data_IF_690271258981
#
_entry.id   IF_690271258981
#
_cell.length_a   1.000
_cell.length_b   1.000
_cell.length_c   1.000
_cell.angle_alpha   90.00
_cell.angle_beta   90.00
_cell.angle_gamma   90.00
#
_symmetry.space_group_name_H-M   'P 1'
#
loop_
_entity.id
_entity.type
_entity.pdbx_description
1 polymer ?
#
# COMPACT_ATOMS: atom_id res chain seq x y z
N UNK A 1 2.81 5.41 -13.61
CA UNK A 1 2.99 4.45 -12.69
C UNK A 1 4.86 4.67 -12.29
N UNK A 2 5.08 4.55 -11.44
CA UNK A 2 6.37 4.80 -10.85
C UNK A 2 7.67 3.27 -11.99
N UNK A 3 6.97 2.28 -11.59
CA UNK A 3 7.81 1.15 -12.41
C UNK A 3 8.19 1.77 -13.80
N UNK A 4 7.29 2.62 -14.36
CA UNK A 4 7.42 3.35 -15.99
C UNK A 4 8.60 4.25 -16.23
N UNK A 5 8.83 4.77 -14.81
CA UNK A 5 10.74 5.65 -14.64
C UNK A 5 11.17 4.54 -14.65
N UNK A 6 11.68 3.26 -14.83
CA UNK A 6 12.65 2.91 -14.36
C UNK A 6 12.89 2.30 -15.95
N UNK A 7 14.19 2.75 -16.59
CA UNK A 7 14.50 2.86 -17.74
C UNK A 7 15.31 1.22 -17.48
N UNK A 8 15.76 0.76 -16.39
CA UNK A 8 16.86 -0.59 -16.62
C UNK A 8 16.01 -1.77 -15.75
N UNK A 9 16.00 -2.49 -17.31
CA UNK A 9 14.55 -3.65 -16.49
C UNK A 9 15.11 -4.75 -15.62
N UNK A 10 16.73 -4.94 -15.27
CA UNK A 10 16.88 -5.19 -14.43
C UNK A 10 17.09 -4.70 -12.89
N UNK A 11 16.77 -3.44 -12.94
CA UNK A 11 16.23 -2.71 -11.84
C UNK A 11 14.79 -2.96 -11.19
N UNK A 12 13.90 -2.35 -12.84
CA UNK A 12 12.54 -2.48 -12.53
C UNK A 12 12.15 -4.23 -12.15
N UNK A 13 12.68 -5.21 -12.39
CA UNK A 13 12.66 -6.70 -12.02
C UNK A 13 12.86 -6.95 -10.58
N UNK A 14 13.78 -6.30 -9.87
CA UNK A 14 14.15 -6.39 -8.46
C UNK A 14 13.41 -6.02 -7.85
N UNK A 15 12.64 -4.16 -8.35
CA UNK A 15 11.88 -3.67 -7.43
C UNK A 15 10.48 -4.77 -7.32
N UNK A 16 9.98 -5.30 -8.96
CA UNK A 16 8.76 -5.72 -8.49
C UNK A 16 8.74 -6.75 -7.73
N UNK A 17 10.16 -7.77 -7.49
CA UNK A 17 10.32 -9.06 -6.75
C UNK A 17 10.34 -8.09 -5.75
N UNK A 18 10.49 -7.06 -4.89
CA UNK A 18 10.64 -6.82 -3.73
C UNK A 18 9.32 -6.48 -3.27
N UNK A 19 8.06 -5.76 -4.63
CA UNK A 19 7.15 -5.59 -4.03
C UNK A 19 6.27 -6.65 -3.82
N UNK A 20 6.74 -8.14 -4.32
CA UNK A 20 6.17 -9.23 -4.18
C UNK A 20 6.27 -9.71 -3.06
N UNK A 21 7.43 -9.15 -2.62
CA UNK A 21 7.56 -10.14 -1.41
C UNK A 21 7.13 -9.25 -0.32
N UNK A 22 7.08 -7.83 -0.11
CA UNK A 22 6.50 -7.17 0.73
C UNK A 22 4.82 -7.67 0.97
N UNK A 23 3.96 -7.88 -0.33
CA UNK A 23 2.99 -7.81 -0.29
C UNK A 23 2.75 -9.48 0.28
N UNK A 24 4.00 -10.45 0.23
CA UNK A 24 3.51 -11.61 1.06
C UNK A 24 3.23 -11.60 2.13
N UNK A 25 3.92 -10.31 2.90
CA UNK A 25 3.70 -9.97 4.40
C UNK A 25 2.65 -9.65 4.70
N UNK A 26 1.49 -9.24 3.98
CA UNK A 26 -0.02 -8.79 4.36
C UNK A 26 -0.90 -9.98 4.39
N UNK A 27 -1.99 -9.79 5.04
CA UNK A 27 -3.25 -10.23 5.03
C UNK A 27 -3.81 -10.28 4.21
N UNK A 28 -4.80 -11.22 3.30
CA UNK A 28 -5.31 -10.98 2.07
C UNK A 28 -6.14 -9.39 2.27
N UNK A 29 -6.93 -9.16 3.26
CA UNK A 29 -7.38 -7.84 3.20
C UNK A 29 -6.57 -6.71 3.38
N UNK A 30 -5.74 -6.57 4.11
CA UNK A 30 -4.26 -5.61 3.86
C UNK A 30 -3.70 -5.75 2.92
N UNK A 31 -3.73 -6.68 1.28
CA UNK A 31 -3.11 -6.80 0.73
C UNK A 31 -4.26 -6.37 -0.52
N UNK A 32 -5.49 -6.28 -0.27
CA UNK A 32 -6.55 -5.76 -1.57
C UNK A 32 -6.38 -4.41 -1.16
N UNK A 33 -6.76 -4.22 0.14
CA UNK A 33 -7.02 -2.62 0.50
C UNK A 33 -5.90 -1.53 0.10
N UNK A 34 -4.11 -2.21 0.31
CA UNK A 34 -3.24 -1.57 -0.23
C UNK A 34 -3.33 -1.88 -1.47
N UNK A 35 -3.13 -2.38 -2.33
CA UNK A 35 -3.60 -2.48 -4.08
C UNK A 35 -4.34 -1.66 -4.76
N UNK A 36 -5.91 -1.59 -4.07
CA UNK A 36 -6.67 -0.68 -4.44
C UNK A 36 -6.53 0.58 -4.54
N UNK A 37 -5.66 1.17 -2.99
CA UNK A 37 -5.64 2.45 -2.69
C UNK A 37 -4.11 2.76 -3.54
N UNK A 38 -3.29 2.52 -3.50
CA UNK A 38 -1.66 2.37 -4.07
C UNK A 38 -1.46 2.37 -5.82
N UNK A 39 -1.74 1.35 -6.24
CA UNK A 39 -2.01 0.82 -7.54
C UNK A 39 -2.92 1.28 -8.45
N UNK A 40 -4.32 1.04 -7.86
CA UNK A 40 -5.26 1.62 -8.61
C UNK A 40 -6.09 3.11 -8.11
N UNK A 41 -5.08 3.81 -7.40
CA UNK A 41 -5.00 5.22 -6.95
C UNK A 41 -6.55 5.52 -6.37
N UNK A 42 -7.56 4.44 -5.96
CA UNK A 42 -8.84 4.63 -5.33
C UNK A 42 -8.29 5.29 -4.16
N UNK A 43 -9.54 6.18 -4.05
CA UNK A 43 -9.41 6.70 -2.49
C UNK A 43 -9.94 6.09 -1.52
N UNK A 44 -9.92 6.71 -0.27
CA UNK A 44 -10.37 5.90 0.99
C UNK A 44 -11.70 5.87 0.74
N UNK A 45 -12.18 6.64 0.28
CA UNK A 45 -14.33 6.10 0.29
C UNK A 45 -14.52 5.47 -0.81
N UNK A 46 -13.85 5.27 -2.05
CA UNK A 46 -13.66 4.42 -3.10
C UNK A 46 -13.67 3.02 -2.88
N UNK A 47 -12.43 2.65 -1.93
CA UNK A 47 -12.17 1.98 -1.60
C UNK A 47 -13.11 1.23 -0.58
N UNK A 48 -13.41 1.64 0.56
CA UNK A 48 -14.14 1.92 1.27
C UNK A 48 -15.92 0.57 0.53
N UNK A 49 -16.34 2.00 -0.50
CA UNK A 49 -17.82 1.33 -0.88
C UNK A 49 -17.18 0.41 -1.76
N UNK A 50 -16.06 0.03 -2.67
CA UNK A 50 -16.12 -1.51 -2.79
C UNK A 50 -16.41 -2.70 -2.52
N UNK A 51 -15.47 -2.28 -0.83
CA UNK A 51 -15.55 -3.38 0.32
C UNK A 51 -16.63 -3.24 1.30
N UNK A 52 -17.25 -2.62 1.27
CA UNK A 52 -18.81 -2.35 2.10
C UNK A 52 -18.00 -2.43 3.52
N UNK A 53 -17.08 -0.98 3.75
CA UNK A 53 -15.97 -1.02 4.77
C UNK A 53 -16.67 0.65 4.74
N UNK A 54 -15.87 0.97 6.29
CA UNK A 54 -15.58 2.51 6.60
C UNK A 54 -14.96 3.23 5.85
N UNK A 55 -14.48 4.48 5.61
CA UNK A 55 -13.22 4.84 5.07
C UNK A 55 -12.14 4.60 6.21
N UNK A 56 -12.69 5.07 7.73
CA UNK A 56 -11.69 5.09 8.55
C UNK A 56 -11.19 3.29 8.66
N UNK A 57 -11.96 2.52 8.27
CA UNK A 57 -11.45 1.19 8.86
C UNK A 57 -10.83 1.34 7.86
N UNK A 58 -10.56 1.44 6.17
CA UNK A 58 -9.80 1.37 5.27
C UNK A 58 -8.18 2.12 5.57
N UNK A 59 -8.43 3.22 6.28
CA UNK A 59 -7.12 3.49 6.92
C UNK A 59 -6.69 3.51 7.70
N UNK A 60 -6.94 2.16 8.63
CA UNK A 60 -7.15 1.60 9.87
C UNK A 60 -6.05 0.43 9.22
N UNK A 61 -6.52 -0.43 8.19
CA UNK A 61 -6.32 -1.40 7.85
C UNK A 61 -4.83 -0.99 6.46
N UNK A 62 -4.48 0.20 5.83
CA UNK A 62 -3.54 0.88 5.40
C UNK A 62 -2.41 0.93 6.59
N UNK A 63 -2.99 2.10 7.61
CA UNK A 63 -1.58 1.54 8.61
C UNK A 63 -1.45 0.52 9.11
N UNK A 64 -1.95 -0.29 9.79
CA UNK A 64 -1.67 -1.69 10.10
C UNK A 64 -0.72 -2.56 8.58
N UNK A 65 -0.94 -2.29 7.05
CA UNK A 65 -0.27 -3.12 6.45
C UNK A 65 1.16 -2.60 6.66
N UNK A 66 1.31 -1.37 6.58
CA UNK A 66 2.42 0.17 6.25
C UNK A 66 3.39 -0.55 7.43
N UNK A 67 2.88 -0.56 8.79
CA UNK A 67 3.52 -1.01 9.62
C UNK A 67 3.95 -2.85 9.29
N UNK A 68 3.59 -3.34 9.18
CA UNK A 68 3.57 -4.64 8.89
C UNK A 68 5.01 -5.43 7.98
N UNK A 69 4.93 -4.13 6.89
CA UNK A 69 6.03 -4.11 5.65
C UNK A 69 7.17 -3.67 6.86
N UNK A 70 7.09 -2.99 7.68
CA UNK A 70 8.46 -2.24 7.74
C UNK A 70 8.71 -3.26 9.50
N UNK A 71 8.40 -4.33 9.62
CA UNK A 71 8.74 -5.02 10.69
C UNK A 71 8.50 -4.64 12.22
N UNK A 72 7.04 -3.79 12.23
CA UNK A 72 6.39 -3.20 13.49
C UNK A 72 6.77 -1.70 13.51
N UNK A 73 8.06 -1.17 13.07
CA UNK A 73 8.15 0.02 13.19
C UNK A 73 7.93 0.50 12.02
N UNK A 74 6.87 1.99 11.76
CA UNK A 74 6.59 2.87 10.62
C UNK A 74 7.91 3.32 10.60
N UNK A 75 8.76 4.14 9.25
CA UNK A 75 9.50 5.56 9.46
C UNK A 75 8.61 6.67 9.26
N UNK A 76 8.94 7.78 9.82
CA UNK A 76 8.00 9.20 9.48
C UNK A 76 8.02 9.21 8.51
N UNK A 77 8.70 9.44 7.45
CA UNK A 77 8.12 9.69 6.07
C UNK A 77 6.67 8.67 5.72
N UNK A 78 6.78 7.49 6.19
CA UNK A 78 5.24 7.32 5.93
C UNK A 78 4.47 7.77 6.73
N UNK A 79 4.29 8.19 8.01
CA UNK A 79 3.31 9.10 8.80
C UNK A 79 3.38 9.88 7.99
N UNK A 80 3.62 10.99 7.73
CA UNK A 80 3.84 11.78 6.26
C UNK A 80 2.70 11.44 5.62
N UNK A 81 3.09 10.81 4.59
CA UNK A 81 2.19 10.05 3.53
C UNK A 81 1.05 9.58 4.09
N UNK A 82 0.72 9.06 5.25
CA UNK A 82 -0.67 8.83 6.24
C UNK A 82 -1.39 9.80 6.19
N UNK A 83 -0.82 10.86 7.38
CA UNK A 83 -1.16 12.06 7.25
C UNK A 83 -1.81 13.30 6.32
N UNK A 84 -0.91 13.28 5.03
CA UNK A 84 -1.20 14.06 3.99
C UNK A 84 -2.60 13.01 3.11
N UNK A 85 -3.02 11.82 2.61
CA UNK A 85 -3.97 11.72 2.71
C UNK A 85 -5.10 11.66 2.81
N UNK A 86 -4.87 12.07 4.34
CA UNK A 86 -5.71 11.96 5.71
C UNK A 86 -6.79 13.29 4.79
#
# INVERSE_FOLDING_TARGET
DALALLEDEEERLAYEEQLDNLFRLLTNKQREVVYLHFMQELSYQEVAEILHITPKSVRKIIYRALERMQGGVAPLWLVFIFLAES
#
